data_IF_648692569293
#
_entry.id   IF_648692569293
#
_cell.length_a   1.000
_cell.length_b   1.000
_cell.length_c   1.000
_cell.angle_alpha   90.00
_cell.angle_beta   90.00
_cell.angle_gamma   90.00
#
_symmetry.space_group_name_H-M   'P 1'
#
loop_
_entity.id
_entity.type
_entity.pdbx_description
1 polymer ?
#
# COMPACT_ATOMS: atom_id res chain seq x y z
N UNK A 1 11.26 -11.60 36.02
CA UNK A 1 11.03 -9.90 36.24
C UNK A 1 10.87 -9.81 34.43
N UNK A 2 9.91 -9.51 33.68
CA UNK A 2 9.67 -9.00 32.27
C UNK A 2 10.15 -7.24 32.04
N UNK A 3 11.31 -6.89 31.66
CA UNK A 3 11.40 -5.63 31.19
C UNK A 3 10.24 -5.33 30.36
N UNK A 4 9.45 -4.58 30.73
CA UNK A 4 8.36 -4.18 30.19
C UNK A 4 9.40 -3.04 28.57
N UNK A 5 9.38 -3.11 27.27
CA UNK A 5 10.11 -2.16 26.67
C UNK A 5 9.21 -0.82 26.96
N UNK A 6 10.07 -0.06 27.31
CA UNK A 6 9.37 1.76 27.29
C UNK A 6 9.09 1.87 25.78
N UNK A 7 8.16 1.78 25.40
CA UNK A 7 7.48 2.02 23.92
C UNK A 7 7.74 3.70 23.74
N UNK A 8 8.73 4.01 23.20
CA UNK A 8 9.21 5.69 23.07
C UNK A 8 7.31 5.83 22.17
N UNK A 9 6.53 6.68 23.10
CA UNK A 9 5.34 7.27 22.25
C UNK A 9 5.65 8.18 21.31
N UNK A 10 5.75 8.01 20.26
CA UNK A 10 6.56 9.06 18.71
C UNK A 10 5.45 10.24 18.92
N UNK A 11 5.35 11.41 19.23
CA UNK A 11 4.47 12.19 19.09
C UNK A 11 4.74 12.40 17.72
N UNK A 12 3.81 12.62 16.60
CA UNK A 12 3.64 12.29 15.40
C UNK A 12 2.94 13.70 15.03
N UNK A 13 3.80 14.82 14.72
CA UNK A 13 3.35 16.30 14.04
C UNK A 13 2.65 16.29 13.01
N UNK A 14 2.31 15.33 11.92
CA UNK A 14 1.34 15.45 10.99
C UNK A 14 0.35 14.03 11.23
N UNK A 15 0.14 13.66 12.23
CA UNK A 15 -0.61 12.34 12.60
C UNK A 15 -0.64 11.48 11.54
N UNK A 16 0.82 10.99 11.45
CA UNK A 16 1.66 9.43 10.35
C UNK A 16 1.25 8.30 10.75
N UNK A 17 0.84 8.39 12.68
CA UNK A 17 0.24 7.34 12.89
C UNK A 17 -1.24 6.82 12.69
N UNK A 18 -1.99 8.16 12.93
CA UNK A 18 -3.28 7.42 12.26
C UNK A 18 -3.11 7.45 11.11
N UNK A 19 -2.58 7.99 9.92
CA UNK A 19 -2.61 7.35 8.52
C UNK A 19 -2.51 6.29 8.27
N UNK A 20 -1.41 5.59 8.86
CA UNK A 20 -0.85 4.19 8.75
C UNK A 20 -1.68 3.47 9.07
N UNK A 21 -2.20 3.91 10.17
CA UNK A 21 -3.53 2.94 10.83
C UNK A 21 -4.96 2.55 9.52
N UNK A 22 -4.99 4.15 9.41
CA UNK A 22 -5.75 3.30 8.15
C UNK A 22 -5.60 2.89 7.29
N UNK A 23 -4.06 3.28 6.85
CA UNK A 23 -3.43 2.56 5.38
C UNK A 23 -3.72 1.03 6.11
N UNK A 24 -3.15 0.54 6.69
CA UNK A 24 -3.30 -0.86 7.52
C UNK A 24 -5.19 -1.26 7.48
N UNK A 25 -5.98 -0.71 7.59
CA UNK A 25 -7.31 -1.00 7.93
C UNK A 25 -7.85 -1.36 6.27
N UNK A 26 -7.11 -0.67 5.36
CA UNK A 26 -7.57 -0.64 3.66
C UNK A 26 -7.13 -1.45 3.31
N UNK A 27 -5.25 -1.80 3.36
CA UNK A 27 -4.92 -3.17 2.89
C UNK A 27 -6.05 -4.34 3.68
N UNK A 28 -6.13 -4.41 4.85
CA UNK A 28 -6.73 -5.76 5.65
C UNK A 28 -8.03 -5.97 4.54
N UNK A 29 -9.20 -4.92 4.46
CA UNK A 29 -10.24 -4.76 3.93
C UNK A 29 -9.95 -5.08 2.40
N UNK A 30 -8.90 -5.30 1.72
CA UNK A 30 -8.33 -5.75 -0.13
C UNK A 30 -8.50 -6.93 0.56
N UNK A 31 -7.84 -7.46 1.27
CA UNK A 31 -7.95 -9.00 1.29
C UNK A 31 -8.89 -9.36 1.41
N UNK A 32 -9.81 -9.03 2.43
CA UNK A 32 -11.19 -9.42 2.85
C UNK A 32 -12.38 -9.84 1.57
N UNK A 33 -11.84 -8.51 1.01
CA UNK A 33 -12.58 -8.44 -0.37
C UNK A 33 -12.05 -9.86 -1.54
N UNK A 34 -10.82 -10.36 -1.51
CA UNK A 34 -9.90 -10.99 -2.43
C UNK A 34 -9.84 -12.64 -2.39
N UNK A 35 -9.87 -12.82 -0.67
CA UNK A 35 -9.30 -14.08 -0.86
C UNK A 35 -10.90 -14.74 -0.11
N UNK A 36 -12.04 -14.23 -0.14
CA UNK A 36 -13.51 -14.91 -0.18
C UNK A 36 -13.77 -16.17 -1.17
N UNK A 37 -13.14 -15.48 -2.15
CA UNK A 37 -13.38 -16.61 -3.34
C UNK A 37 -12.71 -17.42 -4.01
N UNK A 38 -11.58 -17.69 -3.61
CA UNK A 38 -10.53 -18.69 -4.36
C UNK A 38 -9.92 -17.84 -5.73
N UNK A 39 -9.79 -16.12 -5.89
CA UNK A 39 -9.49 -15.62 -6.40
C UNK A 39 -7.73 -15.15 -6.14
N UNK A 40 -7.18 -15.51 -6.82
CA UNK A 40 -5.99 -15.45 -7.31
C UNK A 40 -5.95 -13.91 -7.61
N UNK A 41 -5.43 -13.36 -6.95
CA UNK A 41 -4.90 -11.18 -7.05
C UNK A 41 -4.53 -11.06 -8.62
N UNK A 42 -5.17 -10.25 -9.36
CA UNK A 42 -4.44 -10.08 -11.13
C UNK A 42 -3.05 -9.60 -10.47
N UNK A 43 -2.69 -9.09 -9.55
CA UNK A 43 -1.57 -8.43 -9.04
C UNK A 43 -0.54 -9.39 -9.08
N UNK A 44 -1.30 -10.51 -8.06
CA UNK A 44 0.51 -11.36 -7.86
C UNK A 44 0.49 -12.43 -9.04
N UNK A 45 -0.33 -12.57 -10.30
CA UNK A 45 -0.18 -13.08 -11.71
C UNK A 45 1.32 -11.64 -12.23
N UNK A 46 0.73 -11.07 -12.22
CA UNK A 46 1.29 -9.50 -13.11
C UNK A 46 3.03 -9.48 -12.06
N UNK A 47 3.20 -9.63 -11.07
CA UNK A 47 4.47 -9.80 -10.29
C UNK A 47 5.11 -10.99 -10.55
N UNK A 48 4.32 -12.33 -10.26
CA UNK A 48 4.94 -13.03 -10.93
C UNK A 48 5.28 -13.67 -12.29
N UNK A 49 4.72 -12.55 -13.08
CA UNK A 49 5.41 -12.86 -14.51
C UNK A 49 6.19 -11.79 -14.87
N UNK A 50 6.95 -11.09 -13.82
CA UNK A 50 7.95 -10.35 -13.92
C UNK A 50 7.62 -8.67 -14.35
N UNK A 51 6.59 -8.47 -14.39
CA UNK A 51 5.94 -7.38 -14.92
C UNK A 51 5.40 -6.10 -13.60
N UNK A 52 5.62 -6.81 -12.41
CA UNK A 52 5.61 -5.65 -10.53
C UNK A 52 6.21 -4.55 -11.02
N UNK A 53 7.58 -3.98 -11.51
CA UNK A 53 8.03 -2.72 -11.33
C UNK A 53 6.82 -1.62 -11.96
N UNK A 54 6.90 -2.17 -13.09
CA UNK A 54 6.09 -1.47 -13.98
C UNK A 54 4.69 -1.13 -13.69
N UNK A 55 4.10 -1.84 -13.40
CA UNK A 55 2.69 -2.14 -12.73
C UNK A 55 2.24 -1.35 -11.63
N UNK A 56 3.09 -1.62 -11.14
CA UNK A 56 2.85 -0.49 -9.61
C UNK A 56 3.42 1.13 -9.83
N UNK A 57 4.31 1.06 -10.65
CA UNK A 57 4.75 2.33 -10.82
C UNK A 57 3.41 3.21 -11.48
N UNK A 58 3.46 2.41 -12.79
CA UNK A 58 2.13 2.53 -13.66
C UNK A 58 0.81 3.27 -12.57
N UNK A 59 0.46 2.33 -11.69
CA UNK A 59 -0.43 2.61 -10.95
C UNK A 59 -0.99 3.67 -9.82
N UNK A 60 0.95 3.89 -9.35
CA UNK A 60 1.39 5.01 -8.80
C UNK A 60 1.02 6.77 -9.44
N UNK A 61 1.94 6.36 -10.39
CA UNK A 61 1.44 7.56 -11.67
C UNK A 61 0.13 7.82 -12.10
N UNK A 62 -0.71 6.54 -11.81
CA UNK A 62 -2.45 7.29 -12.24
C UNK A 62 -2.84 7.43 -11.37
N UNK A 63 -2.62 7.36 -10.06
CA UNK A 63 -3.60 8.17 -8.83
C UNK A 63 -3.12 9.04 -8.73
N UNK A 64 -1.88 9.57 -8.86
CA UNK A 64 -1.29 11.03 -8.77
C UNK A 64 -1.80 11.87 -9.59
N UNK A 65 -2.26 11.90 -11.13
CA UNK A 65 -2.58 12.31 -11.98
C UNK A 65 -4.13 12.85 -12.06
N UNK A 66 -4.75 11.58 -11.46
CA UNK A 66 -6.17 11.78 -10.93
C UNK A 66 -6.40 12.40 -9.81
N UNK A 67 -5.65 12.21 -8.95
CA UNK A 67 -5.96 13.79 -7.60
C UNK A 67 -6.40 15.08 -8.33
N UNK A 68 -7.30 15.71 -7.71
CA UNK A 68 -7.72 16.91 -8.30
C UNK A 68 -8.08 16.96 -9.74
N UNK A 69 -8.03 16.04 -10.02
CA UNK A 69 -8.70 15.97 -11.56
C UNK A 69 -10.26 14.94 -12.33
N UNK A 70 -10.29 13.73 -11.49
CA UNK A 70 -11.66 13.19 -11.62
C UNK A 70 -12.15 12.95 -10.14
N UNK A 71 -13.48 13.13 -10.26
CA UNK A 71 -13.60 13.56 -8.46
C UNK A 71 -12.99 14.60 -7.71
N UNK A 72 -12.28 15.66 -8.02
CA UNK A 72 -11.63 16.33 -7.54
C UNK A 72 -10.83 16.16 -6.68
N UNK A 73 -10.45 16.59 -5.54
CA UNK A 73 -9.33 15.64 -4.56
C UNK A 73 -9.81 14.94 -3.86
N UNK A 74 -9.79 13.42 -4.32
CA UNK A 74 -10.63 12.38 -4.16
C UNK A 74 -9.51 11.99 -2.65
N UNK A 75 -9.22 11.86 -1.81
CA UNK A 75 -8.40 11.12 -0.71
C UNK A 75 -8.06 9.70 -1.15
N UNK A 76 -9.30 9.03 -1.58
CA UNK A 76 -9.27 7.71 -2.11
C UNK A 76 -7.89 7.29 -3.16
N UNK A 77 -7.59 8.11 -3.55
CA UNK A 77 -6.84 7.72 -4.60
C UNK A 77 -5.23 8.20 -3.52
N UNK A 78 -4.74 8.84 -3.18
CA UNK A 78 -3.64 9.20 -2.39
C UNK A 78 -3.99 7.73 -1.57
N UNK A 79 -4.82 7.37 -1.31
CA UNK A 79 -4.87 5.93 -0.40
C UNK A 79 -4.06 4.83 -1.36
N UNK A 80 -4.12 4.68 -2.77
CA UNK A 80 -4.59 4.08 -3.57
C UNK A 80 -2.20 4.23 -3.62
N UNK A 81 -2.31 5.09 -4.22
CA UNK A 81 -0.78 5.58 -4.25
C UNK A 81 0.02 4.61 -3.44
N UNK A 82 -0.33 5.07 -1.64
CA UNK A 82 0.44 4.82 -0.64
C UNK A 82 0.28 3.07 -0.79
N UNK A 83 -0.86 2.51 -1.25
CA UNK A 83 -1.02 0.79 -1.02
C UNK A 83 0.02 0.50 -2.49
N UNK A 84 0.05 0.71 -3.98
CA UNK A 84 0.82 0.51 -4.44
C UNK A 84 2.26 0.99 -4.18
N UNK A 85 2.85 1.71 -3.34
CA UNK A 85 4.14 1.86 -3.26
C UNK A 85 4.64 1.46 -2.29
N UNK A 86 3.06 0.31 -1.42
CA UNK A 86 3.85 -0.92 -0.57
C UNK A 86 4.27 -2.09 -1.46
N UNK A 87 3.39 -1.81 -2.47
CA UNK A 87 3.30 -3.16 -3.95
C UNK A 87 4.89 -2.88 -4.61
N UNK A 88 5.18 -1.70 -4.61
CA UNK A 88 6.68 -1.32 -5.31
C UNK A 88 7.68 -1.84 -4.29
N UNK A 89 7.65 -1.56 -3.38
CA UNK A 89 8.49 -2.21 -1.75
C UNK A 89 8.91 -3.78 -1.84
N UNK A 90 7.38 -4.11 -1.83
CA UNK A 90 7.86 -6.03 -2.26
C UNK A 90 8.49 -6.21 -3.57
N UNK A 91 7.96 -5.69 -4.42
CA UNK A 91 8.74 -5.89 -5.56
C UNK A 91 10.11 -6.00 -5.66
N UNK A 92 10.47 -4.90 -5.30
CA UNK A 92 12.12 -4.15 -5.59
C UNK A 92 12.85 -5.20 -4.65
N UNK A 93 12.38 -5.23 -3.34
CA UNK A 93 12.76 -6.46 -2.16
C UNK A 93 12.93 -7.76 -3.13
N UNK A 94 11.92 -8.08 -3.90
CA UNK A 94 12.06 -9.61 -4.44
C UNK A 94 13.58 -9.30 -6.08
N UNK A 95 13.20 -8.32 -7.01
CA UNK A 95 13.70 -8.19 -7.72
C UNK A 95 15.61 -7.93 -7.43
N UNK A 96 15.64 -7.10 -5.94
CA UNK A 96 17.33 -6.49 -5.60
C UNK A 96 17.53 -7.34 -4.48
N UNK A 97 17.09 -8.53 -3.70
CA UNK A 97 17.59 -8.80 -2.99
C UNK A 97 19.04 -9.27 -3.44
N UNK A 98 19.55 -8.69 -2.80
CA UNK A 98 21.71 -9.02 -2.64
C UNK A 98 21.95 -10.48 -1.30
#
# INVERSE_FOLDING_TARGET
>A
MNEKTNIKCIDYKYNEDEYISQLIDYVNKTYDQHYSQNKYQATEFIIDGGHGEGFCMGNILKYAQRYGKKNGYNRADLMKVLHYALFALYVHDIEHKS
#
